data_IF_244695102389
#
_entry.id   IF_244695102389
#
_cell.length_a   1.000
_cell.length_b   1.000
_cell.length_c   1.000
_cell.angle_alpha   90.00
_cell.angle_beta   90.00
_cell.angle_gamma   90.00
#
_symmetry.space_group_name_H-M   'P 1'
#
loop_
_entity.id
_entity.type
_entity.pdbx_description
1 polymer ?
#
# COMPACT_ATOMS: atom_id res chain seq x y z
N UNK A 1 17.50 -64.54 -49.65
CA UNK A 1 18.11 -63.37 -49.84
C UNK A 1 17.22 -62.20 -49.29
N UNK A 2 17.65 -61.54 -48.49
CA UNK A 2 17.51 -60.39 -48.45
C UNK A 2 16.11 -59.38 -48.03
N UNK A 3 16.05 -59.65 -46.51
CA UNK A 3 15.19 -58.65 -45.92
C UNK A 3 15.24 -56.74 -46.42
N UNK A 4 14.04 -56.03 -46.50
CA UNK A 4 14.43 -54.75 -46.42
C UNK A 4 13.46 -54.24 -45.67
N UNK A 5 14.02 -53.76 -44.24
CA UNK A 5 13.06 -53.41 -43.09
C UNK A 5 13.22 -51.66 -43.48
N UNK A 6 11.26 -51.56 -43.22
CA UNK A 6 11.20 -50.16 -43.41
C UNK A 6 11.37 -49.75 -42.22
N UNK A 7 12.07 -48.78 -41.79
CA UNK A 7 12.33 -48.09 -40.33
C UNK A 7 11.20 -47.42 -40.46
N UNK A 8 10.00 -47.33 -38.98
CA UNK A 8 9.05 -46.34 -38.91
C UNK A 8 9.62 -45.25 -37.90
N UNK A 9 9.53 -44.02 -38.44
CA UNK A 9 9.88 -43.01 -37.73
C UNK A 9 8.80 -42.56 -37.33
N UNK A 10 8.50 -42.77 -35.64
CA UNK A 10 7.80 -42.14 -34.52
C UNK A 10 8.18 -41.06 -34.79
N UNK A 11 7.15 -39.88 -34.68
CA UNK A 11 7.52 -38.13 -35.08
C UNK A 11 7.21 -38.46 -33.09
N UNK A 12 8.30 -38.06 -32.63
CA UNK A 12 7.99 -37.95 -30.93
C UNK A 12 7.42 -36.04 -30.87
N UNK A 13 5.84 -35.82 -30.81
CA UNK A 13 5.60 -34.74 -30.00
C UNK A 13 6.09 -34.27 -29.26
N UNK A 14 7.20 -33.27 -29.05
CA UNK A 14 7.60 -32.97 -27.58
C UNK A 14 6.49 -31.99 -27.24
N UNK A 15 5.27 -32.14 -26.52
CA UNK A 15 4.30 -31.07 -25.66
C UNK A 15 5.31 -30.30 -24.95
N UNK A 16 5.32 -29.06 -25.70
CA UNK A 16 6.80 -28.00 -24.95
C UNK A 16 5.34 -27.68 -23.30
N UNK A 17 5.40 -28.28 -22.31
CA UNK A 17 5.11 -27.82 -21.29
C UNK A 17 5.01 -26.67 -20.86
N UNK A 18 3.96 -25.04 -21.61
CA UNK A 18 4.60 -24.46 -21.07
C UNK A 18 4.17 -24.44 -19.27
N UNK A 19 4.49 -24.44 -18.50
CA UNK A 19 5.51 -24.07 -16.87
C UNK A 19 4.49 -22.92 -16.78
N UNK A 20 3.05 -22.60 -16.56
CA UNK A 20 2.62 -22.00 -16.29
C UNK A 20 3.06 -20.82 -15.06
N UNK A 21 4.07 -20.10 -15.18
CA UNK A 21 4.70 -19.26 -14.09
C UNK A 21 3.98 -18.74 -13.35
N UNK A 22 3.00 -19.14 -12.59
CA UNK A 22 2.90 -18.43 -11.18
C UNK A 22 4.28 -18.58 -10.41
N UNK A 23 4.81 -17.90 -10.51
CA UNK A 23 6.54 -17.75 -9.44
C UNK A 23 5.80 -17.19 -8.26
N UNK A 24 5.81 -18.42 -7.20
CA UNK A 24 5.28 -18.26 -6.36
C UNK A 24 6.04 -16.57 -5.22
N UNK A 25 5.18 -15.73 -4.51
CA UNK A 25 5.83 -14.63 -3.76
C UNK A 25 7.55 -15.21 -3.49
N UNK A 26 8.49 -14.43 -3.43
CA UNK A 26 9.21 -14.81 -2.37
C UNK A 26 9.12 -14.98 -0.98
N UNK A 27 9.23 -16.14 -0.40
CA UNK A 27 8.93 -15.88 0.82
C UNK A 27 10.32 -15.71 2.00
N UNK A 28 9.85 -15.32 2.88
CA UNK A 28 11.00 -14.49 4.01
C UNK A 28 11.60 -15.56 4.47
N UNK A 29 12.31 -15.81 4.92
CA UNK A 29 13.48 -17.00 5.58
C UNK A 29 13.46 -17.14 7.01
N UNK A 30 13.04 -15.76 8.09
CA UNK A 30 13.25 -16.00 8.74
C UNK A 30 12.12 -16.40 9.58
N UNK A 31 12.00 -17.43 10.22
CA UNK A 31 11.19 -18.19 11.07
C UNK A 31 10.08 -17.11 11.38
N UNK A 32 10.01 -16.41 12.15
CA UNK A 32 9.28 -15.32 13.20
C UNK A 32 8.27 -15.00 12.30
N UNK A 33 8.52 -14.83 10.96
CA UNK A 33 6.96 -14.56 9.84
C UNK A 33 6.52 -15.51 9.03
N UNK A 34 6.51 -16.88 10.06
CA UNK A 34 5.94 -18.36 9.79
C UNK A 34 4.69 -18.44 11.11
N UNK A 35 3.67 -18.87 10.79
CA UNK A 35 2.90 -19.13 11.70
C UNK A 35 3.45 -21.17 12.21
N UNK A 36 3.72 -20.79 13.49
CA UNK A 36 3.64 -22.71 13.43
C UNK A 36 2.45 -23.62 14.62
N UNK A 37 1.93 -22.75 14.83
CA UNK A 37 0.76 -22.87 16.04
C UNK A 37 0.41 -24.32 15.40
N UNK A 38 -0.50 -25.03 15.94
CA UNK A 38 -1.79 -26.07 15.86
C UNK A 38 -3.05 -25.81 15.32
N UNK A 39 -3.80 -24.78 16.17
CA UNK A 39 -5.04 -23.59 15.57
C UNK A 39 -5.18 -22.83 14.26
N UNK A 40 -6.05 -23.93 12.78
CA UNK A 40 -6.05 -23.40 12.31
C UNK A 40 -6.18 -21.69 12.16
N UNK A 41 -5.63 -20.98 11.28
CA UNK A 41 -5.68 -19.19 11.63
C UNK A 41 -7.10 -18.93 10.81
N UNK A 42 -8.16 -19.60 10.71
CA UNK A 42 -8.84 -19.77 10.43
C UNK A 42 -10.38 -19.37 11.37
N UNK A 43 -9.90 -20.18 12.85
CA UNK A 43 -10.17 -20.26 14.03
C UNK A 43 -10.09 -19.29 15.05
N UNK A 44 -8.92 -18.56 14.52
CA UNK A 44 -8.16 -17.15 15.51
C UNK A 44 -8.91 -16.16 14.75
N UNK A 45 -9.19 -14.84 15.71
CA UNK A 45 -9.80 -14.04 15.78
C UNK A 45 -8.94 -12.33 14.76
N UNK A 46 -9.13 -11.76 13.51
CA UNK A 46 -8.18 -11.00 13.55
C UNK A 46 -7.15 -9.98 14.44
N UNK A 47 -6.43 -10.11 14.67
CA UNK A 47 -5.36 -8.93 15.11
C UNK A 47 -5.13 -9.55 16.22
N UNK A 48 -4.84 -11.39 16.87
CA UNK A 48 -4.60 -12.06 17.91
C UNK A 48 -3.17 -11.71 17.20
N UNK A 49 -2.24 -11.65 18.28
CA UNK A 49 -0.68 -11.90 18.38
C UNK A 49 -0.41 -13.23 18.54
N UNK A 50 0.27 -14.22 17.81
CA UNK A 50 0.36 -15.12 17.20
C UNK A 50 1.93 -15.40 17.89
N UNK A 51 2.52 -14.69 17.70
CA UNK A 51 4.40 -14.58 18.36
C UNK A 51 4.94 -13.21 18.52
N UNK A 52 5.95 -13.08 19.41
CA UNK A 52 6.48 -11.13 19.38
C UNK A 52 7.73 -11.41 19.68
N UNK A 53 8.82 -10.88 19.61
CA UNK A 53 10.27 -10.84 19.53
C UNK A 53 10.50 -9.34 19.93
N UNK A 54 11.41 -9.04 20.50
CA UNK A 54 12.02 -7.54 20.70
C UNK A 54 13.40 -7.32 19.36
N UNK A 55 13.59 -6.51 19.12
CA UNK A 55 14.59 -6.00 18.33
C UNK A 55 15.28 -4.49 17.96
N UNK A 56 16.55 -4.35 17.96
CA UNK A 56 17.12 -3.05 17.95
C UNK A 56 16.36 -2.22 17.01
N UNK A 57 16.13 -1.13 16.93
CA UNK A 57 15.45 -0.51 16.15
C UNK A 57 16.56 0.31 14.97
N UNK A 58 16.57 -0.17 13.61
CA UNK A 58 17.71 0.32 12.81
C UNK A 58 17.13 1.32 11.74
N UNK A 59 17.99 2.63 11.57
CA UNK A 59 17.49 3.58 10.77
C UNK A 59 18.40 3.59 9.82
N UNK A 60 18.16 3.10 8.53
CA UNK A 60 19.11 3.39 7.15
C UNK A 60 20.22 2.19 7.60
N UNK A 61 19.93 0.97 7.87
CA UNK A 61 20.92 0.18 8.46
C UNK A 61 21.60 0.15 9.72
N UNK A 62 21.40 1.60 10.24
CA UNK A 62 22.59 1.77 11.59
C UNK A 62 21.27 1.60 12.96
N UNK A 63 21.51 0.70 13.89
CA UNK A 63 21.46 0.36 15.20
C UNK A 63 20.73 1.69 15.70
N UNK A 64 20.03 2.24 16.15
CA UNK A 64 19.45 3.13 17.36
C UNK A 64 19.58 2.38 18.67
N UNK A 65 19.37 3.28 19.90
CA UNK A 65 19.21 3.27 21.30
C UNK A 65 17.76 2.89 21.29
N UNK A 66 16.80 2.84 20.43
CA UNK A 66 15.49 2.61 20.42
C UNK A 66 15.58 1.16 20.37
N UNK A 67 14.13 0.17 20.48
CA UNK A 67 13.72 -0.76 20.81
C UNK A 67 12.35 -1.01 20.04
N UNK A 68 12.23 -1.92 19.10
CA UNK A 68 10.69 -2.29 18.47
C UNK A 68 10.62 -3.73 19.12
N UNK A 69 9.03 -3.75 19.27
CA UNK A 69 8.34 -4.73 19.64
C UNK A 69 7.61 -5.58 18.04
N UNK A 70 8.32 -6.34 17.67
CA UNK A 70 7.13 -6.88 16.34
C UNK A 70 6.60 -8.25 17.04
N UNK A 71 5.51 -8.09 16.47
CA UNK A 71 4.17 -8.78 16.47
C UNK A 71 3.69 -9.46 15.39
N UNK A 72 3.81 -11.32 15.24
CA UNK A 72 3.42 -11.32 14.22
C UNK A 72 1.89 -12.19 14.75
N UNK A 73 1.06 -11.34 13.74
CA UNK A 73 -0.96 -11.82 14.02
C UNK A 73 -1.50 -12.02 12.62
N UNK A 74 -2.35 -12.55 13.14
CA UNK A 74 -3.39 -12.97 12.35
C UNK A 74 -4.35 -11.74 11.60
N UNK A 75 -4.16 -11.82 10.34
CA UNK A 75 -5.19 -10.80 9.51
C UNK A 75 -6.03 -11.66 8.34
N UNK A 76 -6.27 -10.62 7.32
CA UNK A 76 -6.65 -11.47 6.19
C UNK A 76 -5.79 -10.67 5.06
N UNK A 77 -6.21 -11.66 4.00
CA UNK A 77 -5.37 -11.23 2.92
C UNK A 77 -6.66 -10.36 1.82
N UNK A 78 -5.84 -10.17 0.48
CA UNK A 78 -6.99 -9.49 -0.53
C UNK A 78 -8.31 -10.09 -0.80
N UNK A 79 -8.62 -11.76 -0.51
CA UNK A 79 -8.88 -12.41 -0.96
C UNK A 79 -9.60 -12.93 0.11
N UNK A 80 -10.01 -12.21 1.61
CA UNK A 80 -9.95 -12.83 2.56
C UNK A 80 -10.30 -13.71 3.26
N UNK A 81 -9.08 -14.31 2.70
CA UNK A 81 -8.20 -15.59 3.49
C UNK A 81 -7.55 -15.33 4.58
N UNK A 82 -7.61 -16.01 5.72
CA UNK A 82 -7.17 -16.10 7.03
C UNK A 82 -5.37 -16.36 7.36
N UNK A 83 -4.86 -15.01 6.97
CA UNK A 83 -3.12 -15.12 6.95
C UNK A 83 -2.36 -14.33 8.07
N UNK A 84 -1.23 -14.82 7.88
CA UNK A 84 -0.13 -13.76 9.26
C UNK A 84 0.01 -12.85 8.72
N UNK A 85 0.65 -11.43 9.17
CA UNK A 85 1.62 -10.57 9.21
C UNK A 85 2.08 -10.01 10.07
N UNK A 86 3.21 -8.76 9.84
CA UNK A 86 4.34 -8.72 11.40
C UNK A 86 3.80 -6.71 11.26
N UNK A 87 4.18 -6.73 12.45
CA UNK A 87 3.82 -5.67 12.85
C UNK A 87 5.18 -4.86 13.49
N UNK A 88 5.44 -3.69 13.71
CA UNK A 88 6.56 -3.31 14.57
C UNK A 88 6.38 -2.06 15.19
N UNK A 89 6.13 -2.17 16.60
CA UNK A 89 6.04 -1.12 17.88
C UNK A 89 7.00 -0.29 18.35
N UNK A 90 7.27 0.49 17.53
CA UNK A 90 8.16 1.38 18.32
C UNK A 90 8.54 2.53 19.61
N UNK A 91 9.00 1.84 20.50
CA UNK A 91 8.64 2.63 21.86
C UNK A 91 9.11 4.25 21.77
N UNK A 92 8.15 4.71 22.29
CA UNK A 92 8.88 6.52 22.98
C UNK A 92 9.52 5.93 24.13
N UNK A 93 10.54 6.60 24.24
CA UNK A 93 11.15 6.92 25.67
C UNK A 93 10.30 7.36 26.48
N UNK A 94 9.66 8.55 26.21
CA UNK A 94 9.07 9.48 27.14
C UNK A 94 7.36 8.93 26.81
N UNK A 95 6.98 8.08 26.13
CA UNK A 95 5.14 7.73 26.07
C UNK A 95 4.49 8.12 26.90
N UNK A 96 3.74 8.83 26.27
CA UNK A 96 2.24 9.91 26.54
C UNK A 96 1.22 8.51 26.20
N UNK A 97 0.84 7.64 26.22
CA UNK A 97 0.12 6.24 26.39
C UNK A 97 -0.24 6.23 25.43
N UNK A 98 -0.22 7.80 23.86
CA UNK A 98 -1.00 7.58 22.31
C UNK A 98 0.01 6.46 21.87
N UNK A 99 -0.86 6.45 20.19
CA UNK A 99 0.24 6.10 19.32
C UNK A 99 -0.31 6.39 17.95
N UNK A 100 0.72 6.47 17.23
CA UNK A 100 0.65 6.73 15.55
C UNK A 100 0.74 5.28 15.36
N UNK A 101 -0.28 4.49 14.70
CA UNK A 101 -0.20 4.21 13.60
C UNK A 101 0.29 4.61 11.96
N UNK A 102 1.45 4.50 12.25
CA UNK A 102 2.12 4.77 10.51
C UNK A 102 2.49 3.89 9.25
N UNK A 103 1.31 4.24 8.29
CA UNK A 103 1.54 3.22 7.04
C UNK A 103 3.07 3.77 5.96
N UNK A 104 4.33 3.04 5.94
CA UNK A 104 5.00 2.91 5.27
C UNK A 104 4.73 3.32 3.84
N UNK A 105 5.82 4.04 2.43
CA UNK A 105 5.07 3.86 1.43
C UNK A 105 6.17 3.65 0.75
N UNK A 106 6.78 1.74 1.09
CA UNK A 106 8.27 1.15 0.98
C UNK A 106 7.77 0.68 -1.07
N UNK A 107 6.40 0.72 -1.09
CA UNK A 107 6.07 0.43 -2.56
C UNK A 107 7.00 -0.84 -3.52
N UNK A 108 6.40 -2.13 -3.02
CA UNK A 108 7.42 -3.40 -3.37
C UNK A 108 6.49 -4.49 -3.84
N UNK A 109 7.21 -5.00 -4.61
CA UNK A 109 6.24 -6.74 -4.82
C UNK A 109 7.55 -7.58 -3.95
N UNK A 110 8.30 -7.22 -3.52
CA UNK A 110 9.68 -8.09 -2.52
C UNK A 110 9.14 -8.21 -1.00
N UNK A 111 8.28 -8.81 -0.50
CA UNK A 111 8.54 -9.71 1.01
C UNK A 111 9.49 -8.65 2.20
N UNK A 112 10.93 -8.95 1.30
CA UNK A 112 11.91 -8.63 2.03
C UNK A 112 12.25 -6.88 2.02
N UNK A 113 11.41 -6.16 1.51
CA UNK A 113 11.31 -4.69 1.75
C UNK A 113 10.25 -4.28 2.75
N UNK A 114 9.53 -4.86 3.31
CA UNK A 114 8.38 -4.91 4.34
C UNK A 114 9.42 -4.55 5.48
N UNK A 115 8.51 -2.95 6.21
CA UNK A 115 8.94 -2.03 6.99
C UNK A 115 9.49 -3.06 8.52
N UNK A 116 9.09 -4.37 8.43
CA UNK A 116 9.35 -5.09 10.13
C UNK A 116 10.87 -5.58 9.30
N UNK A 117 11.61 -6.02 8.34
CA UNK A 117 12.48 -6.40 7.97
C UNK A 117 13.43 -5.12 7.75
N UNK A 118 13.06 -4.31 7.45
CA UNK A 118 13.93 -2.94 7.49
C UNK A 118 14.66 -2.60 8.89
N UNK A 119 13.14 -2.84 9.98
CA UNK A 119 13.97 -2.43 11.47
C UNK A 119 14.26 -3.24 12.21
N UNK A 120 14.38 -4.48 11.83
CA UNK A 120 15.11 -6.05 12.34
C UNK A 120 16.47 -5.46 11.97
N UNK A 121 17.09 -5.11 10.34
CA UNK A 121 18.03 -4.80 10.02
C UNK A 121 18.72 -6.28 9.05
N UNK A 122 17.54 -7.29 9.04
CA UNK A 122 17.75 -8.23 8.23
C UNK A 122 17.89 -7.87 6.66
N UNK A 123 18.39 -6.93 6.23
CA UNK A 123 18.80 -6.03 5.01
C UNK A 123 19.84 -6.43 4.27
N UNK A 124 20.79 -7.09 3.85
CA UNK A 124 21.84 -6.86 2.68
C UNK A 124 22.18 -5.90 2.65
N UNK A 125 23.29 -4.78 3.05
CA UNK A 125 23.76 -3.50 3.38
C UNK A 125 24.04 -2.98 1.74
N UNK A 126 24.34 -4.54 0.94
CA UNK A 126 24.25 -3.89 -0.55
C UNK A 126 23.13 -3.49 -1.56
N UNK A 127 22.05 -4.06 -0.72
CA UNK A 127 20.57 -3.36 -1.09
C UNK A 127 20.25 -1.65 -0.42
N UNK A 128 20.89 -1.58 0.71
CA UNK A 128 20.85 -0.33 1.39
C UNK A 128 20.62 0.73 0.56
N UNK A 129 21.75 0.56 -0.53
CA UNK A 129 22.53 1.44 -1.75
C UNK A 129 21.17 1.33 -3.01
N UNK A 130 20.05 0.63 -2.87
CA UNK A 130 18.94 1.63 -3.38
C UNK A 130 18.32 2.37 -2.86
N UNK A 131 18.52 3.41 -3.51
CA UNK A 131 17.55 4.81 -3.87
C UNK A 131 16.29 5.24 -3.08
N UNK A 132 15.56 4.06 -2.53
CA UNK A 132 14.95 3.56 -1.43
C UNK A 132 15.24 3.66 -0.41
N UNK A 133 16.00 3.33 0.15
CA UNK A 133 16.63 3.39 1.72
C UNK A 133 16.65 5.43 1.89
N UNK A 134 16.76 6.02 1.30
CA UNK A 134 17.67 7.38 1.14
C UNK A 134 15.91 7.85 1.27
N UNK A 135 15.31 7.30 0.41
CA UNK A 135 13.82 7.40 0.40
C UNK A 135 12.77 7.51 1.90
N UNK A 136 13.53 6.05 2.56
CA UNK A 136 12.97 5.44 3.98
C UNK A 136 13.47 6.53 4.94
N UNK A 137 14.95 6.90 4.61
CA UNK A 137 15.35 7.57 5.82
C UNK A 137 15.28 9.92 5.10
N UNK A 138 14.68 10.03 4.29
CA UNK A 138 13.94 10.73 3.71
C UNK A 138 11.85 10.43 3.84
N UNK A 139 11.57 9.69 4.57
CA UNK A 139 10.61 9.47 5.01
C UNK A 139 10.02 10.87 5.53
N UNK A 140 9.92 11.80 5.01
CA UNK A 140 9.00 13.09 5.76
C UNK A 140 8.32 13.39 6.56
N UNK A 141 7.74 12.38 7.13
CA UNK A 141 7.14 12.42 8.39
C UNK A 141 8.34 11.87 9.28
N UNK A 142 8.89 13.23 10.40
CA UNK A 142 9.70 12.61 11.25
C UNK A 142 9.20 12.06 12.34
N UNK A 143 9.59 10.33 12.02
CA UNK A 143 9.18 9.71 13.13
C UNK A 143 9.94 9.87 14.59
N UNK A 144 11.34 10.44 14.71
CA UNK A 144 11.88 10.65 15.33
C UNK A 144 10.99 12.16 16.55
N UNK A 145 10.92 13.00 15.90
CA UNK A 145 9.69 14.25 15.92
C UNK A 145 8.30 12.93 17.43
N UNK A 146 8.05 12.61 16.06
CA UNK A 146 6.35 11.44 17.08
C UNK A 146 6.78 10.81 18.11
N UNK A 147 7.94 10.36 18.46
CA UNK A 147 8.48 9.62 19.29
C UNK A 147 8.75 10.45 20.34
N UNK A 148 9.72 11.37 20.04
CA UNK A 148 9.96 12.65 21.08
C UNK A 148 9.02 13.49 22.03
N UNK A 149 7.45 13.19 21.14
CA UNK A 149 6.42 14.13 21.56
C UNK A 149 5.56 13.12 22.16
N UNK A 150 6.29 11.92 22.49
CA UNK A 150 5.73 10.86 23.14
C UNK A 150 4.79 9.48 22.80
N UNK A 151 4.33 9.67 21.09
CA UNK A 151 3.60 8.75 20.41
C UNK A 151 5.04 7.47 20.46
N UNK A 152 4.20 6.55 20.83
CA UNK A 152 4.65 5.05 20.24
C UNK A 152 4.14 4.90 18.84
N UNK A 153 4.97 4.30 17.66
CA UNK A 153 4.58 4.56 16.89
C UNK A 153 4.58 2.76 16.02
N UNK A 154 3.33 2.14 15.65
CA UNK A 154 2.87 1.67 15.07
C UNK A 154 3.29 1.40 13.51
N UNK A 155 3.94 0.20 12.93
CA UNK A 155 4.51 0.31 11.62
C UNK A 155 4.07 -0.80 11.02
N UNK A 156 2.80 -1.28 10.64
CA UNK A 156 3.04 -2.27 10.14
C UNK A 156 3.11 -2.90 8.72
N UNK A 157 3.44 -4.03 8.39
CA UNK A 157 3.86 -4.27 6.75
C UNK A 157 2.37 -4.20 5.95
N UNK A 158 2.11 -3.29 5.32
CA UNK A 158 0.77 -2.79 5.21
C UNK A 158 0.10 -3.92 3.90
N UNK A 159 1.10 -4.09 2.67
CA UNK A 159 1.27 -4.49 1.89
C UNK A 159 0.51 -6.40 1.49
N UNK A 160 0.64 -6.72 3.42
CA UNK A 160 0.46 -8.26 3.50
C UNK A 160 2.00 -8.97 3.36
N UNK A 161 1.79 -10.18 3.87
CA UNK A 161 2.88 -11.31 3.56
C UNK A 161 3.67 -11.43 2.33
N UNK A 162 2.95 -10.85 1.42
CA UNK A 162 3.26 -11.14 0.13
C UNK A 162 3.96 -10.15 -0.80
N UNK A 163 3.48 -8.92 0.12
CA UNK A 163 3.46 -7.30 -0.55
C UNK A 163 3.12 -7.39 -1.70
N UNK A 164 1.80 -7.49 -1.68
CA UNK A 164 0.80 -7.32 -2.87
C UNK A 164 0.82 -5.92 -3.07
N UNK A 165 1.58 -5.57 -3.81
CA UNK A 165 1.47 -3.59 -4.07
C UNK A 165 -0.18 -3.54 -4.66
N UNK A 166 -0.29 -2.16 -4.37
CA UNK A 166 -2.09 -1.56 -5.00
C UNK A 166 -3.31 -2.35 -4.27
N UNK A 167 -3.00 -3.49 -3.72
CA UNK A 167 -3.92 -4.10 -3.05
C UNK A 167 -4.82 -3.25 -1.79
N UNK A 168 -5.10 -2.16 -1.93
CA UNK A 168 -5.87 -1.53 -0.75
C UNK A 168 -6.72 -1.96 0.18
N UNK A 169 -8.08 -3.10 -0.15
CA UNK A 169 -8.46 -3.60 1.02
C UNK A 169 -7.83 -4.64 1.72
N UNK A 170 -6.46 -5.04 1.30
CA UNK A 170 -6.09 -5.83 2.21
C UNK A 170 -5.24 -4.87 3.74
N UNK A 171 -4.50 -3.56 2.51
CA UNK A 171 -3.44 -2.75 3.72
C UNK A 171 -4.51 -1.96 4.41
N UNK A 172 -5.89 -1.82 4.51
CA UNK A 172 -7.19 -1.58 5.25
C UNK A 172 -7.18 -2.23 6.32
N UNK A 173 -7.13 -3.94 6.10
CA UNK A 173 -7.57 -5.16 7.15
C UNK A 173 -6.08 -5.31 7.79
N UNK A 174 -5.10 -4.77 7.27
CA UNK A 174 -3.17 -5.70 8.00
C UNK A 174 -3.36 -3.83 8.82
N UNK A 175 -3.16 -3.32 8.60
CA UNK A 175 -3.43 -1.70 9.23
C UNK A 175 -4.51 -1.97 10.56
N UNK A 176 -5.36 -2.28 10.36
CA UNK A 176 -6.37 -2.20 11.63
C UNK A 176 -6.17 -3.61 12.38
N UNK A 177 -5.51 -4.83 12.30
CA UNK A 177 -5.33 -5.60 12.74
C UNK A 177 -4.30 -5.25 13.38
N UNK A 178 -2.98 -4.56 12.76
CA UNK A 178 -1.90 -4.29 13.33
C UNK A 178 -1.95 -3.63 14.54
N UNK A 179 -2.88 -2.11 14.74
CA UNK A 179 -3.30 -1.27 15.85
C UNK A 179 -4.12 -2.46 16.98
N UNK A 180 -5.05 -3.28 16.28
CA UNK A 180 -5.69 -4.15 17.24
C UNK A 180 -4.33 -5.36 18.13
N UNK A 181 -3.53 -5.71 17.37
CA UNK A 181 -2.55 -6.39 18.30
C UNK A 181 -1.55 -5.67 18.90
N UNK A 182 -1.50 -4.40 18.62
CA UNK A 182 -0.11 -3.62 19.58
C UNK A 182 -0.69 -3.38 20.63
N UNK A 183 -2.44 -3.08 20.58
CA UNK A 183 -3.19 -2.45 21.65
C UNK A 183 -3.47 -3.31 22.57
N UNK A 184 -3.44 -4.72 22.34
CA UNK A 184 -3.71 -6.08 23.33
C UNK A 184 -2.42 -6.71 23.61
N UNK A 185 -1.06 -6.05 23.39
CA UNK A 185 -0.13 -6.95 23.85
C UNK A 185 0.91 -5.83 24.52
N UNK A 186 0.67 -6.31 25.66
CA UNK A 186 1.20 -4.88 27.11
C UNK A 186 2.98 -4.40 26.93
N UNK A 187 3.88 -5.65 26.06
CA UNK A 187 5.10 -5.41 25.97
C UNK A 187 5.57 -3.88 24.96
N UNK A 188 3.98 -3.55 24.09
CA UNK A 188 4.34 -2.69 23.42
C UNK A 188 4.35 -1.25 23.81
N UNK A 189 3.98 -1.07 25.48
CA UNK A 189 3.68 0.02 26.17
C UNK A 189 2.16 0.61 25.87
N UNK A 190 1.47 -0.13 25.01
CA UNK A 190 0.30 0.70 24.42
C UNK A 190 -1.22 -0.36 25.79
N UNK A 191 -2.24 0.38 25.98
CA UNK A 191 -3.29 -0.48 26.37
C UNK A 191 -4.49 -0.55 25.46
N UNK A 192 -5.43 -1.43 25.88
CA UNK A 192 -6.79 -1.18 24.73
C UNK A 192 -7.18 0.03 24.58
N UNK A 193 -7.27 0.89 25.68
CA UNK A 193 -7.69 2.49 25.69
C UNK A 193 -7.02 3.17 24.67
N UNK A 194 -5.74 2.78 24.49
CA UNK A 194 -4.90 3.85 23.86
C UNK A 194 -5.34 4.64 22.68
N UNK A 195 -5.58 5.84 22.31
CA UNK A 195 -6.00 6.75 21.36
C UNK A 195 -4.95 5.99 20.01
N UNK A 196 -5.39 6.17 19.14
CA UNK A 196 -4.57 6.00 17.77
C UNK A 196 -5.00 7.15 16.52
N UNK A 197 -3.86 7.66 16.02
CA UNK A 197 -4.38 8.69 14.65
C UNK A 197 -3.30 7.61 13.97
N UNK A 198 -3.87 7.82 12.77
CA UNK A 198 -3.67 6.93 11.54
C UNK A 198 -3.03 8.08 10.17
N UNK A 199 -1.76 7.50 9.70
CA UNK A 199 -0.80 8.79 8.93
C UNK A 199 0.28 7.85 7.39
N UNK A 200 -0.51 8.25 6.63
CA UNK A 200 0.27 7.75 5.48
C UNK A 200 0.49 9.16 4.48
N UNK A 201 1.34 8.70 3.49
CA UNK A 201 1.53 9.52 2.29
C UNK A 201 1.76 8.50 0.91
N UNK A 202 1.13 8.95 -0.12
CA UNK A 202 1.51 8.16 -0.95
C UNK A 202 1.05 6.59 -1.43
N UNK A 203 1.95 5.60 -1.40
CA UNK A 203 1.55 4.29 -1.19
C UNK A 203 0.99 4.38 0.22
N UNK A 204 1.64 4.81 1.42
CA UNK A 204 1.31 4.80 2.76
C UNK A 204 -0.08 5.38 3.14
N UNK A 205 -1.04 6.25 1.93
CA UNK A 205 -2.32 6.68 2.25
C UNK A 205 -2.94 5.50 1.51
N UNK A 206 -2.53 4.74 0.69
CA UNK A 206 -3.55 3.53 0.43
C UNK A 206 -4.04 2.85 1.07
N UNK A 207 -3.05 2.83 2.22
CA UNK A 207 -3.16 1.89 3.87
C UNK A 207 -4.12 3.07 4.26
N UNK A 208 -3.66 4.17 4.87
CA UNK A 208 -4.85 4.89 5.34
C UNK A 208 -5.89 4.99 5.44
N UNK A 209 -6.20 5.01 3.89
CA UNK A 209 -7.50 5.32 3.50
C UNK A 209 -8.37 4.35 3.33
N UNK A 210 -7.57 3.20 3.17
CA UNK A 210 -8.49 1.92 3.36
C UNK A 210 -8.72 1.48 4.71
N UNK A 211 -7.67 1.84 5.58
CA UNK A 211 -7.88 1.34 7.13
C UNK A 211 -9.37 2.76 7.68
N UNK A 212 -9.20 3.78 7.59
CA UNK A 212 -10.28 4.78 7.88
C UNK A 212 -11.65 4.17 7.08
N UNK A 213 -11.85 3.88 5.72
CA UNK A 213 -13.00 3.31 5.16
C UNK A 213 -13.55 2.02 6.11
N UNK A 214 -12.58 0.96 6.54
CA UNK A 214 -13.28 -0.28 6.65
C UNK A 214 -13.32 -0.62 8.20
N UNK A 215 -12.66 0.69 8.82
CA UNK A 215 -12.34 0.74 10.42
C UNK A 215 -14.33 0.83 11.13
N UNK A 216 -14.62 1.43 11.08
CA UNK A 216 -16.66 1.13 10.99
C UNK A 216 -17.29 -0.39 11.14
N UNK A 217 -16.84 -0.87 10.09
CA UNK A 217 -17.59 -2.21 9.92
C UNK A 217 -16.77 -3.66 9.55
N UNK A 218 -15.19 -3.47 9.88
CA UNK A 218 -14.36 -4.66 9.76
C UNK A 218 -13.49 -4.45 11.53
N UNK A 219 -13.23 -3.36 12.15
CA UNK A 219 -12.83 -3.37 12.94
C UNK A 219 -13.38 -2.15 14.07
N UNK A 220 -14.46 -2.37 14.26
CA UNK A 220 -15.15 -1.41 15.13
C UNK A 220 -15.13 -0.84 16.40
N UNK A 221 -14.10 -2.18 17.30
CA UNK A 221 -13.21 -1.89 18.72
C UNK A 221 -11.93 -1.35 18.22
N UNK A 222 -11.50 -1.19 17.17
CA UNK A 222 -10.60 0.19 16.87
C UNK A 222 -11.23 1.18 16.33
N UNK A 223 -12.43 1.35 15.43
CA UNK A 223 -12.41 2.38 15.13
C UNK A 223 -12.67 3.44 16.38
N UNK A 224 -13.48 2.96 17.57
CA UNK A 224 -13.15 3.58 18.60
C UNK A 224 -11.93 4.50 19.00
N UNK A 225 -10.67 3.51 18.86
CA UNK A 225 -10.03 4.59 19.39
C UNK A 225 -8.83 5.29 18.46
N UNK A 226 -9.39 5.68 17.14
CA UNK A 226 -8.96 6.27 16.23
C UNK A 226 -9.66 7.16 16.61
N UNK A 227 -8.58 8.61 16.44
CA UNK A 227 -9.04 10.11 16.79
C UNK A 227 -8.72 11.05 15.51
N UNK A 228 -8.54 10.13 14.14
CA UNK A 228 -8.57 11.41 12.62
C UNK A 228 -7.68 9.90 12.08
N UNK A 229 -7.34 10.20 11.05
CA UNK A 229 -6.88 9.90 9.51
C UNK A 229 -6.17 11.02 8.90
N UNK A 230 -4.87 11.09 8.83
CA UNK A 230 -4.15 12.39 7.75
C UNK A 230 -3.74 11.52 6.74
N UNK A 231 -3.76 11.87 5.81
CA UNK A 231 -3.33 11.15 4.49
C UNK A 231 -2.79 12.15 3.29
N UNK A 232 -1.71 12.16 2.82
CA UNK A 232 -1.52 12.69 1.04
C UNK A 232 -1.20 11.45 -0.08
N UNK A 233 -1.65 12.39 -0.71
CA UNK A 233 -0.58 12.02 -2.36
C UNK A 233 -1.97 10.61 -1.89
N UNK A 234 -3.53 10.47 -2.41
CA UNK A 234 -3.61 9.73 -2.33
C UNK A 234 -4.43 8.79 -3.49
N UNK A 235 -4.18 7.34 -3.57
CA UNK A 235 -4.59 6.59 -4.47
C UNK A 235 -6.41 6.27 -4.56
N UNK A 236 -7.18 6.82 -5.32
CA UNK A 236 -8.73 6.96 -5.32
C UNK A 236 -9.00 5.79 -5.99
N UNK A 237 -9.11 6.34 -7.59
CA UNK A 237 -9.20 5.30 -8.71
C UNK A 237 -8.12 4.48 -9.52
N UNK A 238 -7.74 3.33 -9.23
CA UNK A 238 -6.71 2.93 -10.26
C UNK A 238 -6.76 2.86 -11.16
N UNK A 239 -7.63 3.11 -12.06
CA UNK A 239 -8.30 2.94 -13.20
C UNK A 239 -8.19 4.24 -14.15
N UNK A 240 -8.01 5.11 -13.06
CA UNK A 240 -7.78 6.60 -13.80
C UNK A 240 -6.62 6.87 -13.35
N UNK A 241 -5.80 6.28 -12.72
CA UNK A 241 -4.55 6.93 -12.33
C UNK A 241 -3.73 6.07 -13.52
N UNK A 242 -3.93 5.00 -14.02
CA UNK A 242 -3.39 4.04 -14.76
C UNK A 242 -3.29 5.07 -16.19
N UNK A 243 -4.15 5.49 -16.57
CA UNK A 243 -4.50 6.81 -17.84
C UNK A 243 -3.27 8.02 -17.48
N UNK A 244 -3.84 7.95 -16.44
CA UNK A 244 -2.63 9.40 -16.01
C UNK A 244 -1.20 9.63 -15.92
N UNK A 245 -0.76 8.32 -15.30
CA UNK A 245 0.97 7.57 -15.32
C UNK A 245 1.01 7.47 -16.59
N UNK A 246 0.48 7.03 -17.65
CA UNK A 246 1.00 6.83 -18.95
C UNK A 246 1.56 7.25 -20.03
N UNK A 247 2.83 6.56 -20.16
CA UNK A 247 4.58 7.33 -20.15
C UNK A 247 4.74 8.37 -19.66
N UNK A 248 4.37 8.40 -18.48
CA UNK A 248 4.91 9.21 -17.66
C UNK A 248 6.70 9.23 -17.38
N UNK A 249 7.42 10.05 -18.01
CA UNK A 249 9.26 9.66 -17.50
C UNK A 249 9.58 9.13 -15.98
N UNK A 250 9.01 9.87 -14.99
CA UNK A 250 9.38 9.35 -13.86
C UNK A 250 8.22 8.01 -13.13
N UNK A 251 7.01 8.21 -13.34
CA UNK A 251 6.05 6.60 -12.86
C UNK A 251 5.44 6.17 -13.95
N UNK A 252 5.96 5.71 -15.09
CA UNK A 252 4.98 5.06 -16.15
C UNK A 252 5.91 3.51 -15.47
N UNK A 253 6.40 3.27 -14.87
CA UNK A 253 7.00 2.11 -14.54
C UNK A 253 5.79 1.69 -13.29
N UNK A 254 5.33 2.28 -12.53
CA UNK A 254 4.32 2.09 -11.04
C UNK A 254 2.82 1.14 -11.76
N UNK A 255 3.00 1.61 -13.04
CA UNK A 255 1.06 0.79 -13.53
C UNK A 255 1.60 -0.76 -13.76
N UNK A 256 2.60 -0.84 -14.15
CA UNK A 256 2.87 -2.49 -14.15
C UNK A 256 3.17 -2.88 -12.83
N UNK A 257 3.82 -2.38 -11.62
CA UNK A 257 4.11 -2.95 -10.57
C UNK A 257 2.50 -2.67 -9.81
N UNK A 258 2.05 -2.11 -10.11
CA UNK A 258 0.22 -1.85 -9.38
C UNK A 258 -0.41 -3.37 -10.22
N UNK A 259 -0.27 -3.88 -11.33
CA UNK A 259 -1.07 -4.72 -11.82
C UNK A 259 -0.50 -5.72 -11.43
N UNK A 260 0.87 -6.36 -11.36
CA UNK A 260 1.55 -7.18 -11.08
C UNK A 260 0.95 -7.44 -9.65
N UNK A 261 1.24 -6.36 -8.57
CA UNK A 261 0.61 -6.62 -7.57
C UNK A 261 -1.10 -7.32 -7.28
N UNK A 262 -1.62 -6.20 -7.79
CA UNK A 262 -3.10 -6.89 -7.97
C UNK A 262 -3.45 -8.47 -8.38
N UNK A 263 -2.36 -8.65 -9.60
CA UNK A 263 -2.81 -9.93 -9.83
C UNK A 263 -2.38 -10.87 -8.74
N UNK A 264 -1.72 -11.11 -8.11
CA UNK A 264 -0.61 -11.44 -7.07
C UNK A 264 -1.71 -11.51 -5.87
N UNK A 265 -2.06 -10.35 -5.19
CA UNK A 265 -3.08 -10.50 -4.03
C UNK A 265 -4.63 -10.85 -4.21
N UNK A 266 -4.80 -11.08 -5.62
CA UNK A 266 -6.09 -11.15 -5.95
C UNK A 266 -6.30 -12.57 -7.09
N UNK A 267 -4.94 -12.91 -6.80
CA UNK A 267 -5.16 -14.44 -7.38
C UNK A 267 -5.86 -14.45 -8.96
N UNK A 268 -5.35 -13.34 -9.51
CA UNK A 268 -5.96 -13.98 -11.45
C UNK A 268 -4.33 -13.54 -12.29
N UNK A 269 -5.14 -14.17 -12.99
CA UNK A 269 -3.95 -14.22 -14.17
C UNK A 269 -3.98 -13.57 -15.07
N UNK A 270 -2.92 -12.29 -15.46
CA UNK A 270 -3.24 -11.63 -16.18
C UNK A 270 -1.78 -12.58 -17.92
N UNK A 271 -1.62 -13.11 -17.93
CA UNK A 271 -0.56 -13.85 -18.87
C UNK A 271 -1.26 -13.93 -20.05
N UNK A 272 -2.66 -14.46 -20.07
CA UNK A 272 -3.38 -14.17 -21.48
C UNK A 272 -3.52 -13.21 -22.00
N UNK A 273 -3.64 -12.34 -21.19
CA UNK A 273 -3.69 -10.55 -22.01
C UNK A 273 -2.22 -9.93 -22.37
N UNK A 274 -1.17 -10.36 -21.76
CA UNK A 274 0.28 -9.85 -21.85
C UNK A 274 0.42 -9.86 -23.36
N UNK A 275 1.43 -9.22 -23.70
CA UNK A 275 2.44 -9.00 -24.84
C UNK A 275 3.61 -9.89 -24.64
N UNK A 276 4.22 -10.27 -25.23
CA UNK A 276 6.01 -10.67 -24.82
C UNK A 276 6.33 -9.87 -24.26
N UNK A 277 6.35 -8.48 -24.09
CA UNK A 277 7.18 -7.45 -23.64
C UNK A 277 6.29 -7.57 -22.21
N UNK A 278 5.17 -7.21 -21.66
CA UNK A 278 4.52 -7.22 -20.75
C UNK A 278 4.88 -8.41 -20.25
N UNK A 279 5.29 -10.15 -20.69
CA UNK A 279 5.55 -10.99 -19.95
C UNK A 279 6.92 -10.75 -19.27
N UNK A 280 7.82 -10.32 -20.47
CA UNK A 280 9.46 -9.89 -19.58
C UNK A 280 9.04 -9.09 -18.53
N UNK A 281 8.33 -7.57 -18.14
CA UNK A 281 8.09 -6.65 -17.77
C UNK A 281 7.84 -7.45 -16.25
N UNK A 282 6.95 -8.22 -16.74
CA UNK A 282 6.23 -8.57 -15.25
C UNK A 282 7.36 -9.35 -14.56
N UNK A 283 7.89 -10.48 -15.34
CA UNK A 283 8.84 -11.47 -14.68
C UNK A 283 9.78 -10.78 -13.90
N UNK A 284 10.56 -9.56 -15.02
CA UNK A 284 11.34 -8.97 -14.06
C UNK A 284 10.93 -8.06 -12.77
N UNK A 285 10.25 -7.67 -12.56
CA UNK A 285 9.66 -6.43 -11.11
C UNK A 285 9.08 -7.64 -10.28
N UNK A 286 8.73 -8.93 -10.22
CA UNK A 286 7.87 -9.96 -9.10
C UNK A 286 7.98 -10.02 -7.42
N UNK A 287 9.57 -9.81 -7.55
CA UNK A 287 10.34 -9.59 -6.41
C UNK A 287 11.22 -8.18 -6.30
N UNK A 288 10.91 -6.92 -6.95
CA UNK A 288 11.03 -5.37 -6.95
C UNK A 288 10.46 -4.71 -6.24
N UNK A 289 11.63 -3.74 -5.93
CA UNK A 289 10.39 -2.47 -5.28
C UNK A 289 10.80 -1.63 -6.57
N UNK A 290 9.47 -0.20 -6.24
CA UNK A 290 9.70 0.68 -7.12
C UNK A 290 11.23 1.77 -7.35
N UNK A 291 12.10 1.78 -5.99
CA UNK A 291 13.13 2.64 -6.56
C UNK A 291 14.24 1.45 -7.79
N UNK A 292 13.85 0.02 -8.04
CA UNK A 292 14.31 -0.84 -9.22
C UNK A 292 13.44 -0.50 -10.06
N UNK A 293 12.42 -0.51 -10.05
CA UNK A 293 11.14 -0.61 -11.63
C UNK A 293 11.29 0.69 -11.88
N UNK A 294 11.26 1.65 -11.27
CA UNK A 294 11.08 3.55 -12.02
C UNK A 294 12.08 4.08 -13.05
N UNK A 295 13.30 3.89 -12.05
CA UNK A 295 14.52 4.56 -13.21
C UNK A 295 14.51 2.94 -14.36
N UNK A 296 14.69 2.05 -14.03
CA UNK A 296 14.38 1.04 -15.68
C UNK A 296 13.32 0.92 -16.60
N UNK A 297 12.04 1.69 -16.09
CA UNK A 297 10.45 1.59 -17.19
C UNK A 297 10.46 3.05 -16.96
N UNK A 298 11.03 3.65 -17.21
CA UNK A 298 11.19 5.27 -17.40
C UNK A 298 9.99 5.54 -18.82
N UNK A 299 9.08 6.36 -18.83
CA UNK A 299 8.47 6.60 -19.94
C UNK A 299 7.56 5.12 -20.42
N UNK A 300 7.56 4.52 -19.72
CA UNK A 300 6.69 3.11 -20.17
C UNK A 300 4.87 3.28 -20.05
N UNK A 301 4.71 2.84 -21.28
CA UNK A 301 3.43 2.91 -21.81
C UNK A 301 2.69 1.50 -21.12
N UNK A 302 1.30 1.69 -20.54
CA UNK A 302 0.82 0.72 -20.12
C UNK A 302 0.36 -0.49 -21.29
N UNK A 303 -0.34 0.29 -22.59
CA UNK A 303 -0.61 -0.29 -23.41
C UNK A 303 0.41 -1.54 -24.00
N UNK A 304 1.87 -1.20 -23.80
CA UNK A 304 2.87 -1.91 -24.42
C UNK A 304 2.69 -3.57 -23.54
N UNK A 305 2.12 -3.66 -22.74
CA UNK A 305 2.31 -4.57 -21.46
C UNK A 305 1.03 -5.61 -22.11
N UNK A 306 0.68 -5.48 -23.64
CA UNK A 306 -0.76 -6.08 -23.75
C UNK A 306 -0.79 -6.66 -24.98
N UNK A 307 -1.61 -7.52 -25.27
CA UNK A 307 -1.91 -8.00 -27.11
C UNK A 307 -2.29 -6.72 -27.63
N UNK A 308 -2.11 -6.67 -28.74
CA UNK A 308 -2.90 -5.60 -29.46
C UNK A 308 -4.42 -5.12 -29.35
N UNK A 309 -4.88 -6.40 -28.87
CA UNK A 309 -6.55 -6.41 -28.75
C UNK A 309 -6.78 -5.86 -27.81
N UNK A 310 -6.26 -5.51 -27.09
CA UNK A 310 -6.23 -4.88 -25.39
C UNK A 310 -5.42 -3.68 -25.16
N UNK A 311 -4.44 -3.21 -26.57
CA UNK A 311 -3.86 -2.02 -25.53
C UNK A 311 -4.41 -0.97 -26.05
N UNK A 312 -5.51 -0.43 -26.39
CA UNK A 312 -6.36 0.80 -26.38
C UNK A 312 -7.64 0.45 -25.57
N UNK A 313 -7.97 -0.61 -24.73
CA UNK A 313 -8.99 -0.78 -23.96
C UNK A 313 -8.52 -2.26 -23.11
N UNK A 314 -8.09 -1.58 -22.38
CA UNK A 314 -7.73 -2.62 -20.92
C UNK A 314 -9.12 -3.09 -20.21
N UNK A 315 -10.26 -2.52 -20.08
CA UNK A 315 -11.53 -2.57 -20.17
C UNK A 315 -11.95 -4.07 -20.31
N UNK A 316 -11.99 -4.14 -21.46
CA UNK A 316 -11.78 -5.74 -22.58
C UNK A 316 -11.53 -6.46 -21.90
N UNK A 317 -10.72 -6.11 -20.33
CA UNK A 317 -10.43 -7.88 -20.48
C UNK A 317 -11.24 -8.09 -18.66
N UNK A 318 -12.10 -8.57 -18.63
CA UNK A 318 -12.79 -9.34 -17.66
C UNK A 318 -12.34 -8.89 -15.98
N UNK A 319 -11.23 -9.80 -16.04
CA UNK A 319 -10.68 -9.83 -15.02
C UNK A 319 -9.88 -8.39 -14.23
N UNK A 320 -9.44 -7.69 -15.12
CA UNK A 320 -9.23 -6.06 -14.94
C UNK A 320 -10.54 -5.68 -13.98
N UNK A 321 -11.59 -5.51 -15.26
CA UNK A 321 -12.38 -4.29 -14.75
C UNK A 321 -12.85 -4.95 -13.37
N UNK A 322 -13.19 -6.20 -12.98
CA UNK A 322 -13.50 -6.80 -11.64
C UNK A 322 -12.55 -6.73 -10.39
N UNK A 323 -11.22 -6.62 -10.73
CA UNK A 323 -10.42 -6.37 -9.95
C UNK A 323 -9.71 -5.05 -9.57
N UNK A 324 -9.95 -3.60 -10.87
CA UNK A 324 -9.99 -2.43 -10.28
C UNK A 324 -10.91 -2.01 -9.69
N UNK A 325 -12.21 -2.08 -10.21
CA UNK A 325 -13.61 -2.16 -9.17
C UNK A 325 -13.51 -2.14 -7.46
N UNK A 326 -12.48 -3.45 -7.30
CA UNK A 326 -12.40 -3.73 -6.03
C UNK A 326 -11.25 -3.29 -5.20
N UNK A 327 -10.34 -2.34 -6.05
CA UNK A 327 -9.76 -1.45 -5.39
C UNK A 327 -9.64 -0.12 -5.02
N UNK A 328 -10.71 0.33 -6.43
CA UNK A 328 -11.32 2.02 -5.93
C UNK A 328 -11.90 2.06 -4.52
N UNK A 329 -10.99 3.36 -3.93
CA UNK A 329 -11.95 3.42 -2.68
C UNK A 329 -12.96 4.20 -2.93
N UNK A 330 -13.13 5.07 -3.83
CA UNK A 330 -14.36 5.66 -4.24
C UNK A 330 -15.53 4.78 -4.50
N UNK A 331 -15.45 3.35 -4.39
CA UNK A 331 -16.57 2.64 -3.99
C UNK A 331 -16.66 2.25 -2.99
N UNK A 332 -15.95 2.46 -2.00
CA UNK A 332 -16.28 1.88 -0.76
C UNK A 332 -16.76 2.62 0.24
N UNK A 333 -17.13 2.33 1.17
CA UNK A 333 -17.76 2.87 2.36
C UNK A 333 -17.27 4.51 2.85
N UNK A 334 -17.45 5.03 3.51
CA UNK A 334 -17.43 6.69 3.79
C UNK A 334 -16.42 6.02 5.82
N UNK A 335 -15.50 6.98 5.77
CA UNK A 335 -14.89 6.54 7.27
C UNK A 335 -16.31 7.25 7.86
N UNK A 336 -15.88 7.05 9.52
CA UNK A 336 -16.73 7.72 10.70
C UNK A 336 -15.53 8.26 11.40
N UNK A 337 -14.37 8.84 11.23
CA UNK A 337 -13.38 9.33 11.53
C UNK A 337 -13.44 10.72 10.58
N UNK A 338 -12.64 12.05 11.80
CA UNK A 338 -11.81 13.01 11.32
C UNK A 338 -11.05 12.88 10.14
N UNK A 339 -10.84 13.45 9.00
CA UNK A 339 -9.79 12.90 8.17
C UNK A 339 -9.22 14.52 7.39
N UNK A 340 -7.81 14.67 7.26
CA UNK A 340 -6.58 15.65 7.23
C UNK A 340 -6.42 15.02 5.64
N UNK A 341 -6.55 15.49 4.20
CA UNK A 341 -6.33 14.93 2.62
C UNK A 341 -5.21 16.28 2.71
N UNK A 342 -4.47 15.93 1.88
CA UNK A 342 -3.42 16.68 1.33
C UNK A 342 -3.09 16.03 -0.09
N UNK A 343 -2.72 16.97 -1.13
CA UNK A 343 -2.81 16.40 -2.55
C UNK A 343 -1.66 17.53 -3.15
N UNK A 344 -0.58 17.13 -3.63
CA UNK A 344 -0.44 17.92 -4.81
C UNK A 344 -0.82 17.97 -6.49
N UNK A 345 -0.85 19.13 -6.77
CA UNK A 345 -1.06 19.51 -7.92
C UNK A 345 -0.05 19.80 -9.36
N UNK A 346 0.87 19.80 -9.33
CA UNK A 346 2.07 20.44 -10.27
C UNK A 346 2.73 19.27 -10.97
N UNK A 347 2.10 17.87 -11.15
CA UNK A 347 2.77 16.81 -11.32
C UNK A 347 3.37 16.93 -12.91
N UNK A 348 3.53 17.87 -13.48
CA UNK A 348 4.18 18.27 -14.85
C UNK A 348 5.91 18.37 -14.65
N UNK A 349 6.27 18.69 -13.33
CA UNK A 349 7.74 18.78 -12.76
C UNK A 349 8.10 16.94 -12.38
N UNK A 350 7.21 16.02 -12.67
CA UNK A 350 7.66 14.82 -12.12
C UNK A 350 7.79 13.86 -13.49
N UNK A 351 7.58 14.53 -15.00
CA UNK A 351 7.41 14.39 -16.06
C UNK A 351 5.65 13.62 -16.67
N UNK A 352 4.89 13.65 -15.80
CA UNK A 352 3.82 13.44 -16.07
C UNK A 352 3.37 14.28 -16.75
N UNK A 353 3.21 14.22 -18.37
CA UNK A 353 2.59 15.67 -19.28
C UNK A 353 1.39 14.64 -19.66
N UNK A 354 -0.23 15.28 -18.90
CA UNK A 354 -1.78 15.07 -19.43
C UNK A 354 -1.88 16.34 -18.53
N UNK A 355 -3.58 16.52 -19.63
CA UNK A 355 -4.23 17.35 -19.36
C UNK A 355 -5.46 17.23 -18.07
N UNK A 356 -4.83 16.62 -16.82
CA UNK A 356 -5.25 16.15 -16.13
C UNK A 356 -4.54 16.43 -14.89
N UNK A 357 -4.74 17.08 -13.45
CA UNK A 357 -4.27 17.81 -12.33
C UNK A 357 -4.35 17.05 -11.53
N UNK A 358 -2.93 16.59 -10.96
CA UNK A 358 -2.68 15.93 -10.42
C UNK A 358 -0.83 16.33 -9.66
N UNK A 359 -0.40 15.05 -8.45
CA UNK A 359 0.63 15.21 -8.19
C UNK A 359 1.87 14.70 -9.12
N UNK A 360 1.52 13.94 -10.01
CA UNK A 360 2.55 13.47 -10.96
C UNK A 360 2.40 11.90 -11.06
N UNK A 361 1.37 11.16 -9.79
CA UNK A 361 1.43 10.24 -9.85
C UNK A 361 0.10 10.09 -9.45
N UNK A 362 -0.79 10.63 -8.21
CA UNK A 362 -1.96 10.59 -8.13
C UNK A 362 -2.45 11.59 -8.36
N UNK A 363 -4.20 11.28 -8.71
CA UNK A 363 -5.25 12.76 -9.53
C UNK A 363 -5.79 13.54 -8.21
N UNK A 364 -5.56 14.61 -8.35
CA UNK A 364 -6.25 15.41 -7.69
C UNK A 364 -7.52 15.83 -7.96
N UNK A 365 -8.11 15.04 -9.06
CA UNK A 365 -9.74 15.34 -9.33
C UNK A 365 -10.83 13.87 -8.69
N UNK A 366 -9.95 12.70 -8.68
CA UNK A 366 -10.39 11.76 -7.96
C UNK A 366 -10.37 12.11 -6.03
N UNK A 367 -9.27 12.46 -5.76
CA UNK A 367 -8.87 12.87 -4.26
C UNK A 367 -10.23 13.96 -4.12
N UNK A 368 -10.44 14.77 -5.15
CA UNK A 368 -11.41 15.79 -4.58
C UNK A 368 -12.73 14.99 -4.28
N UNK A 369 -12.93 14.49 -4.96
CA UNK A 369 -14.05 13.51 -5.57
C UNK A 369 -14.44 12.42 -4.00
N UNK A 370 -13.37 11.92 -3.65
CA UNK A 370 -13.26 11.53 -2.07
C UNK A 370 -13.53 12.21 -1.22
N UNK A 371 -12.67 12.85 -0.98
CA UNK A 371 -13.15 14.14 -0.02
C UNK A 371 -14.62 14.49 0.01
N UNK A 372 -15.12 14.97 -0.97
CA UNK A 372 -16.40 15.94 -1.43
C UNK A 372 -17.35 14.03 -0.66
N UNK A 373 -17.24 12.83 -1.46
CA UNK A 373 -18.20 12.02 -0.53
C UNK A 373 -18.14 12.08 0.81
N UNK A 374 -17.20 11.76 1.51
CA UNK A 374 -16.55 11.94 2.77
C UNK A 374 -17.01 12.89 3.65
N UNK A 375 -17.36 14.25 3.32
CA UNK A 375 -17.94 15.53 3.43
C UNK A 375 -19.46 15.28 3.80
N UNK A 376 -20.05 14.50 2.12
CA UNK A 376 -21.39 14.35 1.95
C UNK A 376 -22.14 13.44 3.16
N UNK A 377 -21.31 12.49 3.18
CA UNK A 377 -21.41 12.06 4.53
C UNK A 377 -21.52 12.10 6.32
N UNK A 378 -21.10 13.51 6.19
CA UNK A 378 -20.83 14.19 7.71
C UNK A 378 -19.63 13.82 8.41
N UNK A 379 -18.85 13.50 7.45
CA UNK A 379 -17.19 13.65 8.47
C UNK A 379 -16.69 14.98 7.87
N UNK A 380 -16.37 15.30 9.13
CA UNK A 380 -15.20 16.44 8.84
C UNK A 380 -13.76 15.96 8.29
N UNK A 381 -13.99 16.82 7.21
CA UNK A 381 -12.64 16.77 6.24
C UNK A 381 -11.83 18.26 6.42
N UNK A 382 -10.39 18.05 6.56
CA UNK A 382 -9.66 19.33 5.83
C UNK A 382 -8.60 18.90 4.53
N UNK A 383 -9.31 19.06 3.79
CA UNK A 383 -8.99 18.91 2.15
C UNK A 383 -7.77 20.25 1.92
N UNK A 384 -6.56 20.16 1.21
CA UNK A 384 -5.70 21.05 1.53
C UNK A 384 -4.46 20.93 -0.06
N UNK A 385 -4.93 21.08 -1.09
CA UNK A 385 -4.14 21.08 -2.50
C UNK A 385 -2.54 22.09 -1.74
N UNK A 386 -1.72 21.38 -2.34
CA UNK A 386 -0.41 22.04 -3.05
C UNK A 386 0.31 22.49 -4.35
N UNK A 387 0.95 23.06 -4.57
CA UNK A 387 0.73 23.60 -6.10
C UNK A 387 2.33 23.30 -6.51
N UNK A 388 2.57 21.82 -6.00
CA UNK A 388 3.79 21.15 -6.27
C UNK A 388 3.67 19.87 -6.77
N UNK A 389 4.60 18.99 -6.76
CA UNK A 389 4.64 17.62 -7.50
C UNK A 389 4.71 16.78 -6.07
N UNK A 390 4.67 15.62 -6.14
CA UNK A 390 3.99 14.30 -5.76
C UNK A 390 5.11 14.65 -4.21
N UNK A 391 6.52 14.31 -4.42
CA UNK A 391 7.43 14.84 -3.40
C UNK A 391 7.49 16.26 -2.61
N UNK A 392 7.56 16.90 -3.60
CA UNK A 392 7.57 18.51 -2.80
C UNK A 392 6.35 19.40 -2.00
N UNK A 393 5.00 18.24 -1.90
CA UNK A 393 4.02 18.13 -1.37
C UNK A 393 3.60 17.43 0.02
N UNK A 394 5.12 17.27 0.32
CA UNK A 394 4.94 16.62 1.45
C UNK A 394 5.11 17.11 2.76
N UNK A 395 6.43 18.07 2.40
CA UNK A 395 6.92 18.74 3.63
C UNK A 395 5.83 20.02 4.30
N UNK A 396 4.65 20.35 3.20
CA UNK A 396 3.66 21.30 3.49
C UNK A 396 2.32 20.26 4.19
N UNK A 397 1.77 19.39 3.86
CA UNK A 397 1.11 18.40 4.08
C UNK A 397 1.55 18.06 5.56
N UNK A 398 2.99 17.64 6.34
CA UNK A 398 3.35 17.25 7.43
C UNK A 398 3.25 18.43 8.56
N UNK A 399 3.36 19.56 7.70
CA UNK A 399 3.39 20.80 8.37
C UNK A 399 1.81 20.98 8.92
N UNK A 400 1.07 21.03 7.75
CA UNK A 400 -0.34 21.04 8.71
C UNK A 400 -1.21 20.00 9.00
N UNK A 401 -0.52 18.63 9.04
CA UNK A 401 -1.05 17.67 10.01
C UNK A 401 -0.30 17.55 10.86
N UNK A 402 1.12 17.87 11.20
CA UNK A 402 1.09 17.62 12.90
C UNK A 402 0.21 18.68 13.91
N UNK A 403 0.14 19.84 13.77
CA UNK A 403 -0.65 20.54 14.48
C UNK A 403 -2.30 19.83 14.54
N UNK A 404 -2.82 19.38 13.44
CA UNK A 404 -4.59 18.69 12.85
C UNK A 404 -4.22 17.13 13.80
N UNK A 405 -3.00 16.69 14.03
CA UNK A 405 -3.24 15.64 14.78
C UNK A 405 -3.07 15.75 16.24
N UNK A 406 -2.35 16.62 16.74
CA UNK A 406 -2.01 17.20 18.31
C UNK A 406 -2.97 17.75 19.20
N UNK A 407 -4.08 18.12 17.69
CA UNK A 407 -5.62 18.52 18.42
C UNK A 407 -6.40 17.75 18.46
N UNK A 408 -6.47 16.88 17.57
CA UNK A 408 -7.34 15.16 17.53
C UNK A 408 -6.90 14.56 18.69
N UNK A 409 -5.57 14.56 18.97
CA UNK A 409 -5.17 13.83 20.37
C UNK A 409 -5.89 14.63 21.74
N UNK A 410 -5.87 16.03 21.64
CA UNK A 410 -6.28 16.81 22.43
C UNK A 410 -7.88 16.56 22.88
N UNK A 411 -8.85 16.32 22.17
CA UNK A 411 -10.50 15.98 22.02
C UNK A 411 -10.65 17.17 21.40
N UNK A 412 -10.11 17.97 20.73
CA UNK A 412 -10.74 19.69 20.02
C UNK A 412 -11.69 19.23 18.61
N UNK A 413 -12.83 19.62 18.73
CA UNK A 413 -13.18 19.42 17.31
C UNK A 413 -13.18 19.82 16.48
N UNK A 414 -13.02 18.71 15.78
CA UNK A 414 -12.41 18.47 14.11
C UNK A 414 -13.04 19.88 13.15
N UNK A 415 -11.77 20.32 12.34
CA UNK A 415 -12.03 21.18 12.13
C UNK A 415 -12.89 20.71 10.64
N UNK A 416 -12.93 21.40 9.56
CA UNK A 416 -13.99 21.29 8.50
C UNK A 416 -14.35 22.08 7.12
N UNK A 417 -13.40 22.09 6.10
CA UNK A 417 -13.72 22.95 4.98
C UNK A 417 -14.42 22.41 3.93
N UNK A 418 -15.31 20.80 4.13
CA UNK A 418 -15.88 20.54 3.42
C UNK A 418 -16.88 21.48 2.19
N UNK A 419 -17.18 22.64 2.81
CA UNK A 419 -18.06 23.36 1.84
C UNK A 419 -17.34 24.48 0.71
N UNK A 420 -16.05 24.36 1.38
CA UNK A 420 -14.75 25.15 0.21
C UNK A 420 -14.38 23.61 -0.99
N UNK A 421 -14.66 22.65 -0.64
CA UNK A 421 -14.00 21.08 -1.19
C UNK A 421 -15.18 20.96 -1.77
N UNK A 422 -16.41 20.91 -1.59
CA UNK A 422 -17.58 21.00 -2.31
C UNK A 422 -17.82 21.73 -3.98
N UNK A 423 -16.92 23.00 -3.99
CA UNK A 423 -17.14 23.72 -5.00
C UNK A 423 -16.05 23.38 -5.91
N UNK A 424 -15.05 22.26 -5.99
CA UNK A 424 -13.83 21.95 -6.23
C UNK A 424 -14.75 20.94 -7.84
N UNK A 425 -13.86 21.06 -8.71
CA UNK A 425 -14.47 20.22 -9.41
C UNK A 425 -14.03 18.88 -9.62
N UNK A 426 -13.99 17.73 -9.54
CA UNK A 426 -13.75 16.45 -9.51
C UNK A 426 -14.33 15.29 -10.29
N UNK A 427 -13.80 14.10 -10.69
CA UNK A 427 -13.87 13.54 -11.49
C UNK A 427 -15.28 12.30 -10.81
N UNK A 428 -15.76 11.39 -11.84
CA UNK A 428 -16.52 10.47 -11.37
C UNK A 428 -15.69 9.00 -10.85
N UNK A 429 -16.50 8.92 -9.86
CA UNK A 429 -15.89 7.51 -8.98
C UNK A 429 -16.76 6.25 -9.47
N UNK A 430 -17.53 6.37 -10.47
CA UNK A 430 -18.32 5.31 -11.31
C UNK A 430 -17.36 4.04 -11.20
N UNK A 431 -18.17 3.01 -11.32
CA UNK A 431 -17.00 1.95 -11.25
C UNK A 431 -16.89 1.76 -12.95
N UNK A 432 -15.98 0.92 -13.34
CA UNK A 432 -15.26 0.41 -14.49
C UNK A 432 -16.26 -0.29 -15.14
N UNK A 433 -16.96 -0.28 -16.59
CA UNK A 433 -17.66 -1.19 -17.37
C UNK A 433 -16.86 -1.91 -18.04
N UNK A 434 -17.07 -3.35 -18.09
CA UNK A 434 -16.68 -4.14 -19.47
C UNK A 434 -17.03 -3.70 -20.81
N UNK A 435 -16.04 -4.10 -21.55
CA UNK A 435 -16.47 -3.37 -22.83
C UNK A 435 -16.78 -4.12 -24.35
#
# INVERSE_FOLDING_TARGET
MFSKRLMTIAAAVLAVTTSSVHAGAATVTDPFYTYTGATPLKSIAPGTVLNTRTVTYHVAGMPTALIAQQLLYRTSDAQNRPVVNVTSVIRSPVSNGRAISYQSAYDSLNPYDEPSQVIAGDRDVTKIINVGTLLYSAESIPLSTLLLLGYNVIVPDTEGQTADFAAGPEYGMTTLDSIRAALNTPSTGLAPTSKVAMIGYSGGAIATNWAAQLAPSYAPDINKQLVGAAEGGVLVDPAHNLRYVDGSIVWGGVAAAALAGLSRGFGFDLTPYLSDSGVAVFNDIQNQSLAYILPKYTGLHWATLFKPRYANDINSIPAYVTYANKVNAGLAASPTIPMYIGQGTAGVLDGTFGSQVGDGVMLAYDVRALAQKFCASGVPVVYTEYPLEHAGAIAPWVAGMLPWLYDRFGGKAAPSNCALTALLPSNSLAPETLH
#
